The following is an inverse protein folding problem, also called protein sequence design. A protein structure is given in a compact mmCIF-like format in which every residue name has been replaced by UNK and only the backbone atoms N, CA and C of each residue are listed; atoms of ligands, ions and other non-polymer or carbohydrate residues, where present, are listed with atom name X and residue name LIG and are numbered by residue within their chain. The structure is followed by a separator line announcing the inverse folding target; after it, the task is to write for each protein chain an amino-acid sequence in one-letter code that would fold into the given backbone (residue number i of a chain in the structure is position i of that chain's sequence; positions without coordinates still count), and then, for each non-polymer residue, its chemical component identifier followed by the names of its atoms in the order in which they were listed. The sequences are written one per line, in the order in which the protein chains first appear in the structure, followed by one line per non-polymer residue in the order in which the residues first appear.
data_IF_332040939513
#
_entry.id   IF_332040939513
#
_cell.length_a   1.000
_cell.length_b   1.000
_cell.length_c   1.000
_cell.angle_alpha   90.00
_cell.angle_beta   90.00
_cell.angle_gamma   90.00
#
_symmetry.space_group_name_H-M   'P 1'
#
loop_
_entity.id
_entity.type
_entity.pdbx_description
1 polymer ?
#
# COMPACT_ATOMS: atom_id res chain seq x y z
N UNK A 1 -23.42 -39.93 -40.44
CA UNK A 1 -21.82 -40.97 -39.66
C UNK A 1 -20.92 -41.46 -40.18
N UNK A 2 -19.94 -40.70 -39.77
CA UNK A 2 -18.15 -40.88 -39.86
C UNK A 2 -17.83 -40.76 -38.62
N UNK A 3 -17.47 -42.20 -37.91
CA UNK A 3 -16.66 -42.09 -36.83
C UNK A 3 -15.41 -42.37 -36.78
N UNK A 4 -14.35 -41.72 -35.94
CA UNK A 4 -13.00 -42.41 -35.38
C UNK A 4 -11.86 -42.53 -36.22
N UNK A 5 -10.86 -41.25 -35.50
CA UNK A 5 -9.51 -41.72 -35.51
C UNK A 5 -9.13 -41.08 -34.62
N UNK A 6 -8.90 -41.83 -33.63
CA UNK A 6 -7.89 -41.37 -32.50
C UNK A 6 -6.66 -42.01 -32.31
N UNK A 7 -5.76 -42.00 -32.61
CA UNK A 7 -4.09 -42.22 -32.22
C UNK A 7 -3.63 -41.87 -30.81
N UNK A 8 -3.38 -42.67 -30.17
CA UNK A 8 -3.10 -42.76 -28.97
C UNK A 8 -1.08 -43.29 -28.87
N UNK A 9 -0.65 -42.17 -28.29
CA UNK A 9 0.83 -42.64 -28.38
C UNK A 9 1.41 -42.71 -26.61
N UNK A 10 1.63 -44.18 -26.42
CA UNK A 10 2.16 -44.84 -25.65
C UNK A 10 3.21 -44.28 -25.76
N UNK A 11 4.26 -43.37 -24.32
CA UNK A 11 5.44 -43.72 -24.14
C UNK A 11 5.44 -44.45 -22.72
N UNK A 12 5.94 -45.01 -22.45
CA UNK A 12 6.36 -45.76 -21.39
C UNK A 12 7.49 -45.49 -20.73
N UNK A 13 7.55 -45.24 -19.55
CA UNK A 13 9.29 -44.67 -19.06
C UNK A 13 9.07 -45.64 -17.77
N UNK A 14 10.05 -46.46 -17.54
CA UNK A 14 10.50 -47.33 -16.70
C UNK A 14 10.90 -46.21 -15.59
N UNK A 15 10.23 -46.25 -14.13
CA UNK A 15 11.20 -45.43 -13.45
C UNK A 15 11.83 -46.91 -12.09
N UNK A 16 12.92 -46.47 -12.54
CA UNK A 16 13.69 -47.76 -10.81
C UNK A 16 13.69 -46.70 -9.83
N UNK A 17 13.25 -47.30 -8.89
CA UNK A 17 12.98 -46.55 -7.42
C UNK A 17 14.82 -46.56 -6.65
N UNK A 18 15.39 -45.78 -6.57
CA UNK A 18 16.62 -45.73 -5.56
C UNK A 18 16.28 -45.72 -4.47
N UNK A 19 16.27 -45.95 -3.33
CA UNK A 19 16.18 -45.53 -2.07
C UNK A 19 17.57 -45.07 -1.32
N UNK A 20 17.08 -43.75 -0.66
CA UNK A 20 18.02 -43.35 0.05
C UNK A 20 18.62 -41.98 -0.43
N UNK A 21 18.40 -40.97 0.41
CA UNK A 21 19.25 -40.08 1.15
C UNK A 21 17.74 -38.86 1.42
N UNK A 22 17.90 -39.11 2.78
CA UNK A 22 16.63 -37.56 3.88
C UNK A 22 17.77 -36.78 3.10
N UNK A 23 17.32 -35.95 2.32
CA UNK A 23 17.81 -34.28 2.00
C UNK A 23 16.72 -33.42 2.60
N UNK A 24 16.58 -33.28 3.89
CA UNK A 24 16.14 -31.67 4.09
C UNK A 24 15.46 -31.02 3.41
N UNK A 25 14.14 -31.38 3.26
CA UNK A 25 13.33 -30.26 1.95
C UNK A 25 13.83 -28.92 2.58
N UNK A 26 14.71 -28.41 1.81
CA UNK A 26 14.68 -26.69 2.77
C UNK A 26 13.31 -26.28 1.74
N UNK A 27 12.17 -25.58 2.36
CA UNK A 27 11.23 -24.97 1.70
C UNK A 27 11.63 -24.41 0.64
N UNK A 28 10.68 -24.88 -0.33
CA UNK A 28 10.81 -24.06 -2.27
C UNK A 28 10.81 -23.25 -2.22
N UNK A 29 11.82 -22.18 -3.03
CA UNK A 29 11.33 -20.62 -2.85
C UNK A 29 10.02 -20.04 -3.21
N UNK A 30 9.51 -20.49 -3.57
CA UNK A 30 7.77 -20.35 -2.99
C UNK A 30 7.17 -20.50 -1.73
N UNK A 31 7.66 -21.48 -0.88
CA UNK A 31 6.69 -21.48 0.32
C UNK A 31 6.42 -20.85 1.35
N UNK A 32 5.02 -20.02 1.61
CA UNK A 32 4.20 -19.33 2.17
C UNK A 32 4.76 -17.70 1.19
N UNK A 33 5.14 -17.38 0.37
CA UNK A 33 5.61 -15.94 -0.48
C UNK A 33 4.78 -15.79 -1.66
N UNK A 34 4.27 -14.46 -1.56
CA UNK A 34 3.28 -14.28 -2.60
C UNK A 34 4.24 -14.39 -3.90
N UNK A 35 4.12 -14.59 -5.04
CA UNK A 35 4.95 -15.20 -6.65
C UNK A 35 5.07 -13.95 -7.15
N UNK A 36 5.24 -12.52 -6.40
CA UNK A 36 5.47 -11.17 -6.90
C UNK A 36 6.42 -11.16 -6.59
N UNK A 37 7.11 -11.69 -5.31
CA UNK A 37 8.17 -11.64 -4.53
C UNK A 37 9.42 -12.58 -4.62
N UNK A 38 8.59 -13.38 -5.87
CA UNK A 38 9.59 -14.85 -5.66
C UNK A 38 11.43 -14.56 -6.20
N UNK A 39 11.49 -13.26 -6.58
CA UNK A 39 12.84 -12.97 -6.76
C UNK A 39 13.74 -12.40 -5.28
N UNK A 40 13.02 -12.60 -4.25
CA UNK A 40 13.52 -12.39 -2.88
C UNK A 40 14.43 -13.26 -2.48
N UNK A 41 15.59 -12.84 -1.61
CA UNK A 41 16.63 -13.73 -1.05
C UNK A 41 15.91 -14.70 -0.39
N UNK A 42 16.72 -16.00 -0.54
CA UNK A 42 16.84 -17.14 0.22
C UNK A 42 16.49 -16.76 1.87
N UNK A 43 15.34 -16.59 2.47
CA UNK A 43 15.97 -16.17 4.14
C UNK A 43 15.46 -17.87 4.88
N UNK A 44 15.30 -17.96 6.15
CA UNK A 44 14.52 -18.75 7.09
C UNK A 44 12.80 -18.53 7.28
N UNK A 45 12.19 -16.99 6.86
CA UNK A 45 10.88 -17.79 6.65
C UNK A 45 10.76 -16.03 6.14
N UNK A 46 9.43 -16.44 5.62
CA UNK A 46 8.83 -15.20 4.64
C UNK A 46 9.03 -14.02 4.89
N UNK A 47 8.68 -13.34 6.39
CA UNK A 47 8.93 -12.44 6.98
C UNK A 47 10.45 -11.99 6.83
N UNK A 48 11.52 -12.52 6.54
CA UNK A 48 12.76 -12.02 6.22
C UNK A 48 12.87 -12.43 4.99
N UNK A 49 12.36 -12.83 4.26
CA UNK A 49 12.64 -12.62 3.10
C UNK A 49 12.29 -11.47 2.09
N UNK A 50 11.16 -11.03 2.50
CA UNK A 50 10.51 -9.33 2.32
C UNK A 50 11.24 -8.74 3.37
N UNK A 51 11.71 -8.87 3.97
CA UNK A 51 12.73 -7.43 5.13
C UNK A 51 13.47 -7.43 3.71
N UNK A 52 14.35 -8.49 3.19
CA UNK A 52 15.34 -8.73 2.61
C UNK A 52 15.18 -7.62 1.31
N UNK A 53 14.05 -8.12 0.70
CA UNK A 53 13.93 -7.80 -0.74
C UNK A 53 13.26 -5.73 -0.82
N UNK A 54 12.57 -5.56 0.64
CA UNK A 54 12.61 -4.34 0.81
C UNK A 54 13.75 -3.27 1.20
N UNK A 55 14.95 -3.83 1.96
CA UNK A 55 16.04 -3.51 2.19
C UNK A 55 16.89 -2.96 0.68
N UNK A 56 16.64 -4.17 -0.32
CA UNK A 56 17.24 -3.94 -1.29
C UNK A 56 16.72 -2.70 -2.59
N UNK A 57 15.09 -2.40 -2.07
CA UNK A 57 14.63 -1.67 -3.26
C UNK A 57 14.29 -0.41 -1.97
N UNK A 58 14.94 -0.22 -1.13
CA UNK A 58 15.11 0.69 -0.17
C UNK A 58 15.27 2.31 -0.48
N UNK A 59 15.77 2.28 -1.92
CA UNK A 59 16.22 3.40 -2.43
C UNK A 59 15.41 3.88 -3.45
N UNK A 60 14.65 2.64 -4.31
CA UNK A 60 13.40 3.05 -4.80
C UNK A 60 12.37 3.72 -4.00
N UNK A 61 12.22 2.90 -2.80
CA UNK A 61 11.00 3.39 -2.20
C UNK A 61 11.13 4.89 -1.76
N UNK A 62 12.48 5.15 -0.98
CA UNK A 62 12.77 6.37 -0.91
C UNK A 62 12.85 7.23 -1.73
N UNK A 63 13.10 7.39 -3.11
CA UNK A 63 12.87 7.91 -4.20
C UNK A 63 11.72 8.41 -4.29
N UNK A 64 10.84 6.98 -4.41
CA UNK A 64 9.38 7.48 -4.63
C UNK A 64 8.61 8.17 -3.56
N UNK A 65 9.36 8.13 -2.34
CA UNK A 65 8.48 8.95 -1.15
C UNK A 65 8.87 10.87 -1.43
N UNK A 66 10.07 11.12 -2.13
CA UNK A 66 10.44 11.74 -2.42
C UNK A 66 9.85 12.66 -3.49
N UNK A 67 9.22 11.83 -4.66
CA UNK A 67 8.83 12.49 -5.72
C UNK A 67 7.56 12.47 -5.41
N UNK A 68 6.55 11.78 -4.45
CA UNK A 68 5.26 11.80 -4.19
C UNK A 68 4.62 11.98 -3.20
N UNK A 69 5.75 12.28 -2.37
CA UNK A 69 5.74 13.03 -0.92
C UNK A 69 4.35 12.59 -0.21
N UNK A 70 4.79 11.13 -0.10
CA UNK A 70 3.89 10.02 0.81
C UNK A 70 4.86 9.27 1.04
N UNK A 71 4.76 8.38 2.76
CA UNK A 71 5.37 7.88 3.59
C UNK A 71 5.82 6.89 2.75
N UNK A 72 7.44 6.36 2.63
CA UNK A 72 7.76 5.11 2.85
C UNK A 72 7.13 4.03 3.02
N UNK A 73 6.60 4.07 4.30
CA UNK A 73 6.70 3.03 5.62
C UNK A 73 4.80 2.69 4.94
N UNK A 74 4.44 3.85 4.07
CA UNK A 74 3.11 3.32 3.69
C UNK A 74 3.23 2.41 2.39
N UNK A 75 4.46 2.71 1.57
CA UNK A 75 4.71 1.82 0.28
C UNK A 75 5.09 0.77 0.96
N UNK A 76 6.32 0.56 1.28
CA UNK A 76 6.93 -0.70 2.25
C UNK A 76 5.77 -1.80 2.92
N UNK A 77 4.73 -0.81 3.76
CA UNK A 77 3.82 -1.72 4.38
C UNK A 77 2.59 -2.43 3.31
N UNK A 78 2.49 -1.61 2.13
CA UNK A 78 1.33 -2.23 1.39
C UNK A 78 1.94 -3.70 0.46
N UNK A 79 3.42 -3.28 0.10
CA UNK A 79 4.13 -4.32 -0.32
C UNK A 79 4.17 -5.30 0.92
N UNK A 80 4.55 -5.52 1.77
CA UNK A 80 4.73 -6.41 2.85
C UNK A 80 3.33 -6.93 3.03
N UNK A 81 2.48 -6.32 3.55
CA UNK A 81 0.78 -7.06 3.45
C UNK A 81 0.39 -7.87 2.47
N UNK A 82 0.62 -7.33 1.26
CA UNK A 82 0.22 -8.53 0.22
C UNK A 82 1.60 -9.60 -0.02
N UNK A 83 2.30 -9.81 -0.05
CA UNK A 83 3.36 -10.65 0.74
C UNK A 83 3.62 -11.51 1.53
N UNK A 84 3.08 -11.29 2.96
CA UNK A 84 3.22 -11.99 4.24
C UNK A 84 1.34 -12.58 4.43
N UNK A 85 0.52 -11.67 4.34
CA UNK A 85 -0.91 -11.82 5.02
C UNK A 85 -1.95 -12.07 3.97
N UNK A 86 -1.69 -11.72 2.94
CA UNK A 86 -2.60 -11.90 1.14
C UNK A 86 -2.01 -12.55 0.09
N UNK A 87 -1.21 -13.94 0.53
CA UNK A 87 -0.24 -14.68 0.10
C UNK A 87 -1.03 -15.47 -1.18
N UNK A 88 -1.21 -15.16 -2.45
CA UNK A 88 -1.66 -16.00 -3.24
C UNK A 88 -0.74 -16.73 -4.11
N UNK A 89 -1.23 -17.97 -4.16
CA UNK A 89 -0.61 -19.34 -4.60
C UNK A 89 -0.02 -18.80 -6.00
N UNK A 90 0.78 -19.52 -6.86
CA UNK A 90 0.81 -19.35 -8.13
C UNK A 90 0.32 -19.90 -8.97
N UNK A 91 -0.88 -20.93 -9.13
CA UNK A 91 -1.45 -21.22 -9.69
C UNK A 91 -3.14 -20.04 -10.56
N UNK A 92 -2.71 -19.17 -9.46
CA UNK A 92 -3.70 -17.58 -9.53
C UNK A 92 -2.80 -16.84 -10.68
N UNK A 93 -1.87 -16.67 -10.96
CA UNK A 93 -1.69 -16.55 -12.00
C UNK A 93 -1.87 -16.13 -13.04
N UNK A 94 -2.38 -16.93 -14.06
CA UNK A 94 -3.16 -17.07 -15.49
C UNK A 94 -4.10 -15.96 -15.05
N UNK A 95 -4.71 -16.05 -13.97
CA UNK A 95 -5.65 -15.63 -13.56
C UNK A 95 -6.03 -13.72 -12.80
N UNK A 96 -4.78 -13.58 -12.91
CA UNK A 96 -4.37 -12.41 -11.86
C UNK A 96 -4.84 -10.86 -12.64
N UNK A 97 -5.24 -10.72 -11.98
CA UNK A 97 -5.65 -8.45 -12.34
C UNK A 97 -4.54 -7.87 -11.97
N UNK A 98 -3.63 -8.24 -11.36
CA UNK A 98 -2.51 -7.19 -10.98
C UNK A 98 -1.16 -8.01 -11.20
N UNK A 99 -0.06 -7.05 -11.16
CA UNK A 99 1.11 -7.73 -11.13
C UNK A 99 2.11 -6.80 -10.20
N UNK A 100 3.42 -7.39 -10.21
CA UNK A 100 4.00 -6.87 -8.94
C UNK A 100 4.08 -6.65 -7.70
N UNK A 101 4.99 -6.42 -6.98
CA UNK A 101 4.65 -6.06 -5.55
C UNK A 101 3.48 -5.49 -5.12
N UNK A 102 2.92 -5.76 -3.97
CA UNK A 102 1.90 -4.70 -3.76
C UNK A 102 0.82 -4.85 -4.46
N UNK A 103 0.88 -5.40 -5.67
CA UNK A 103 -0.26 -6.47 -6.63
C UNK A 103 -1.08 -4.92 -7.26
N UNK A 104 -0.35 -4.08 -7.76
CA UNK A 104 -1.29 -3.20 -8.22
C UNK A 104 -1.85 -4.04 -9.12
N UNK A 105 -3.26 -3.63 -9.31
CA UNK A 105 -3.94 -4.14 -10.64
C UNK A 105 -4.22 -2.78 -11.82
N UNK A 106 -3.98 -3.98 -12.66
CA UNK A 106 -3.47 -3.57 -14.21
C UNK A 106 -4.96 -3.43 -15.65
N UNK A 107 -6.18 -4.48 -14.49
CA UNK A 107 -6.67 -4.82 -14.97
C UNK A 107 -8.24 -5.08 -13.93
N UNK A 108 -9.25 -4.58 -14.40
CA UNK A 108 -10.29 -5.11 -13.33
C UNK A 108 -11.00 -6.23 -13.72
N UNK A 109 -11.40 -6.64 -15.07
CA UNK A 109 -12.57 -7.83 -15.32
C UNK A 109 -11.47 -9.16 -15.21
N UNK A 110 -12.00 -9.91 -14.94
CA UNK A 110 -11.60 -11.47 -15.09
C UNK A 110 -11.34 -11.98 -16.20
N UNK A 111 -12.27 -11.40 -17.13
CA UNK A 111 -12.25 -11.66 -19.04
C UNK A 111 -10.89 -11.65 -19.35
N UNK A 112 -9.54 -12.47 -20.36
CA UNK A 112 -8.98 -11.84 -20.25
C UNK A 112 -8.95 -10.87 -21.87
N UNK A 113 -8.16 -9.88 -22.05
CA UNK A 113 -8.45 -8.84 -22.51
C UNK A 113 -9.71 -7.52 -22.12
N UNK A 114 -10.28 -7.94 -21.69
CA UNK A 114 -11.22 -6.62 -20.96
C UNK A 114 -10.29 -5.75 -19.76
N UNK A 115 -10.20 -4.97 -20.00
CA UNK A 115 -9.24 -4.07 -18.90
C UNK A 115 -10.05 -3.01 -17.89
N UNK A 116 -11.56 -3.51 -17.69
CA UNK A 116 -12.12 -2.48 -17.54
C UNK A 116 -11.40 -0.91 -16.92
N UNK A 117 -11.75 -0.34 -15.33
CA UNK A 117 -11.29 0.58 -14.49
C UNK A 117 -10.55 0.65 -13.39
N UNK A 118 -9.12 -0.07 -14.02
CA UNK A 118 -8.51 -0.45 -12.40
C UNK A 118 -8.28 0.86 -12.18
N UNK A 119 -7.72 1.12 -10.62
CA UNK A 119 -7.07 1.97 -10.17
C UNK A 119 -6.04 2.59 -10.38
N UNK A 120 -5.37 2.05 -11.03
CA UNK A 120 -3.39 2.63 -12.07
C UNK A 120 -4.04 2.84 -13.39
N UNK A 121 -4.93 2.84 -14.18
CA UNK A 121 -5.38 3.51 -15.32
C UNK A 121 -6.20 4.90 -14.93
N UNK A 122 -7.12 4.86 -13.51
CA UNK A 122 -7.20 5.81 -12.90
C UNK A 122 -6.62 7.22 -12.51
N UNK A 123 -5.29 6.87 -12.06
CA UNK A 123 -4.27 7.84 -11.58
C UNK A 123 -3.50 8.13 -12.84
N UNK A 124 -3.63 7.56 -14.03
CA UNK A 124 -2.96 7.81 -15.01
C UNK A 124 -3.55 8.82 -15.80
N UNK A 125 -4.75 8.67 -15.84
CA UNK A 125 -5.94 9.70 -16.11
C UNK A 125 -5.78 11.10 -15.49
N UNK A 126 -5.45 10.88 -14.29
CA UNK A 126 -5.40 12.08 -13.35
C UNK A 126 -4.42 12.75 -13.31
N UNK A 127 -3.03 12.23 -14.20
CA UNK A 127 -1.78 12.53 -14.63
C UNK A 127 -0.84 12.80 -13.42
N UNK A 128 -1.15 11.93 -12.79
CA UNK A 128 -0.05 10.92 -11.13
C UNK A 128 0.77 10.13 -12.24
N UNK A 129 0.50 9.53 -13.74
CA UNK A 129 1.82 8.63 -14.23
C UNK A 129 1.05 9.16 -15.49
N UNK A 130 2.22 8.58 -16.39
CA UNK A 130 2.07 8.70 -17.82
C UNK A 130 0.72 8.01 -18.17
N UNK A 131 -0.13 8.33 -19.14
CA UNK A 131 -1.19 7.31 -19.51
C UNK A 131 -0.67 5.63 -20.33
N UNK A 132 -1.03 5.01 -20.13
CA UNK A 132 -0.59 3.65 -20.64
C UNK A 132 -1.62 3.08 -21.12
N UNK A 133 -1.31 2.10 -22.14
CA UNK A 133 -1.77 0.90 -22.37
C UNK A 133 -2.57 -0.48 -21.51
N UNK A 134 -3.18 -1.35 -21.43
CA UNK A 134 -3.46 -1.96 -20.39
C UNK A 134 -2.16 -3.12 -20.50
N UNK A 135 -1.71 -3.41 -21.45
CA UNK A 135 -0.47 -4.28 -21.58
C UNK A 135 0.77 -3.31 -21.18
N UNK A 136 1.33 -2.28 -21.84
CA UNK A 136 2.39 -1.25 -21.18
C UNK A 136 2.30 -1.38 -19.66
N UNK A 137 1.18 -1.54 -18.98
CA UNK A 137 0.92 -0.78 -17.97
C UNK A 137 1.45 -2.17 -17.00
N UNK A 138 0.75 -3.48 -17.96
CA UNK A 138 1.19 -4.65 -17.07
C UNK A 138 2.91 -5.04 -17.10
N UNK A 139 3.56 -4.53 -18.09
CA UNK A 139 4.96 -4.33 -18.44
C UNK A 139 5.33 -3.97 -17.24
N UNK A 140 5.36 -2.04 -16.96
CA UNK A 140 5.83 -1.48 -15.96
C UNK A 140 5.69 -2.19 -14.78
N UNK A 141 4.35 -2.76 -14.07
CA UNK A 141 4.23 -2.95 -12.51
C UNK A 141 4.36 -4.16 -12.58
N UNK A 142 5.29 -5.05 -14.03
CA UNK A 142 5.89 -6.52 -13.61
C UNK A 142 7.73 -6.56 -12.98
N UNK A 143 7.71 -4.82 -12.87
CA UNK A 143 9.16 -4.58 -12.42
C UNK A 143 8.96 -3.67 -11.04
N UNK A 144 10.10 -4.14 -10.23
CA UNK A 144 10.07 -3.53 -8.48
C UNK A 144 9.66 -2.10 -8.88
N UNK A 145 10.57 -1.30 -9.65
CA UNK A 145 10.56 0.31 -9.73
C UNK A 145 9.32 0.49 -10.15
N UNK A 146 8.96 -0.21 -11.09
CA UNK A 146 7.35 0.38 -12.19
C UNK A 146 6.06 0.25 -11.06
N UNK A 147 6.21 -1.40 -10.16
CA UNK A 147 5.29 -0.77 -9.26
C UNK A 147 5.29 -0.23 -8.19
N UNK A 148 6.43 -0.10 -7.34
CA UNK A 148 6.75 1.36 -6.27
C UNK A 148 6.42 2.64 -7.26
N UNK A 149 6.79 3.00 -7.91
CA UNK A 149 6.34 4.34 -8.24
C UNK A 149 4.84 4.35 -8.66
N UNK A 150 4.07 2.95 -9.23
CA UNK A 150 2.61 3.06 -8.93
C UNK A 150 1.76 3.48 -7.78
N UNK A 151 2.58 2.48 -6.64
CA UNK A 151 2.09 2.41 -5.51
C UNK A 151 1.70 3.82 -4.85
N UNK A 152 3.26 4.67 -4.65
CA UNK A 152 3.74 5.64 -4.19
C UNK A 152 2.46 6.83 -4.92
N UNK A 153 1.95 6.87 -6.47
CA UNK A 153 1.71 7.71 -7.04
C UNK A 153 0.00 7.16 -6.43
N UNK A 154 -0.21 5.86 -6.12
CA UNK A 154 -1.62 5.74 -5.74
C UNK A 154 -1.87 6.19 -4.26
N UNK A 155 -1.03 6.24 -3.40
CA UNK A 155 -1.18 6.54 -2.65
C UNK A 155 -1.56 8.32 -1.82
N UNK A 156 -0.32 9.05 -3.40
CA UNK A 156 -0.25 10.09 -3.18
C UNK A 156 -1.63 10.98 -3.54
N UNK A 157 -2.49 10.07 -4.84
CA UNK A 157 -3.74 10.52 -5.29
C UNK A 157 -4.43 10.28 -3.83
N UNK A 158 -4.68 9.28 -3.70
CA UNK A 158 -5.93 9.38 -2.20
C UNK A 158 -5.43 10.29 -0.66
N UNK A 159 -4.03 10.82 -1.08
CA UNK A 159 -3.78 11.43 0.08
C UNK A 159 -4.15 13.09 -0.35
N UNK A 160 -4.42 13.35 -1.86
CA UNK A 160 -4.42 14.55 -2.28
C UNK A 160 -6.08 14.63 -1.91
N UNK A 161 -6.97 13.60 -2.75
CA UNK A 161 -8.23 13.71 -1.90
C UNK A 161 -8.64 13.85 -0.95
N UNK A 162 -8.29 13.08 0.42
CA UNK A 162 -8.18 13.24 2.04
C UNK A 162 -7.70 15.35 2.51
N UNK A 163 -6.85 15.49 1.53
CA UNK A 163 -6.79 17.10 2.06
C UNK A 163 -7.68 17.85 1.14
N UNK A 164 -8.37 17.54 0.36
CA UNK A 164 -9.52 18.06 -0.45
C UNK A 164 -10.67 18.46 0.62
N UNK A 165 -10.71 17.89 1.45
CA UNK A 165 -11.49 17.51 2.60
C UNK A 165 -11.09 18.18 4.08
N UNK A 166 -9.79 18.95 4.37
CA UNK A 166 -8.87 19.08 4.88
C UNK A 166 -8.44 18.02 6.01
N UNK A 167 -8.16 16.90 5.81
CA UNK A 167 -7.60 15.70 6.12
C UNK A 167 -6.16 15.44 5.58
N UNK A 168 -5.49 15.47 6.53
CA UNK A 168 -3.59 15.42 6.13
C UNK A 168 -3.38 13.79 6.58
N UNK A 169 -3.24 13.26 5.87
CA UNK A 169 -2.92 11.44 5.52
C UNK A 169 -1.69 11.10 4.63
N UNK A 170 -0.67 12.26 4.58
CA UNK A 170 0.26 12.36 4.02
C UNK A 170 1.59 11.38 4.59
N UNK A 171 1.61 11.63 6.33
CA UNK A 171 2.19 10.96 6.95
C UNK A 171 2.04 9.81 8.13
N UNK A 172 0.73 9.04 7.91
CA UNK A 172 -0.67 7.97 8.53
C UNK A 172 -0.35 7.51 7.29
N UNK A 173 0.73 6.52 7.37
CA UNK A 173 1.29 5.44 7.03
C UNK A 173 0.22 4.29 7.02
N UNK A 174 -0.49 4.04 8.09
CA UNK A 174 -1.86 3.04 8.48
C UNK A 174 -2.86 3.89 7.39
N UNK A 175 -3.43 5.08 7.28
CA UNK A 175 -4.67 5.69 6.49
C UNK A 175 -4.22 5.36 5.07
N UNK A 176 -3.09 5.65 4.68
CA UNK A 176 -2.74 5.41 3.54
C UNK A 176 -2.71 3.95 2.56
N UNK A 177 -2.27 3.08 3.93
CA UNK A 177 -2.09 1.62 3.68
C UNK A 177 -4.15 1.12 3.15
N UNK A 178 -4.59 2.00 4.47
CA UNK A 178 -6.08 1.46 4.08
C UNK A 178 -6.87 1.95 3.34
N UNK A 179 -6.53 2.92 2.58
CA UNK A 179 -7.13 3.47 1.51
C UNK A 179 -6.55 2.78 0.30
N UNK A 180 -5.54 2.74 0.03
CA UNK A 180 -4.87 1.61 -1.40
C UNK A 180 -5.91 0.27 -1.33
N UNK A 181 -5.96 -0.53 0.00
CA UNK A 181 -6.41 -1.86 0.04
C UNK A 181 -7.86 -1.67 -0.51
N UNK A 182 -8.29 -0.72 0.15
CA UNK A 182 -10.05 -0.47 0.58
C UNK A 182 -11.29 0.04 -0.30
N UNK A 183 -10.47 0.97 -1.13
CA UNK A 183 -11.33 1.88 -2.59
C UNK A 183 -10.66 2.28 -4.05
N UNK A 184 -11.39 2.43 -5.03
CA UNK A 184 -11.04 2.91 -5.83
C UNK A 184 -10.84 4.38 -5.22
N UNK A 185 -10.61 5.20 -6.26
CA UNK A 185 -10.62 6.76 -5.91
C UNK A 185 -11.63 7.62 -5.74
N UNK A 186 -12.45 7.06 -6.58
CA UNK A 186 -14.14 7.59 -6.46
C UNK A 186 -14.76 7.21 -5.07
N UNK A 187 -14.48 5.97 -4.81
CA UNK A 187 -15.03 5.45 -3.42
C UNK A 187 -14.56 6.32 -2.55
N UNK A 188 -13.23 6.40 -2.37
CA UNK A 188 -12.35 7.27 -1.39
C UNK A 188 -13.19 8.38 -1.08
N UNK A 189 -13.02 9.38 -2.30
CA UNK A 189 -14.09 10.65 -2.34
C UNK A 189 -14.92 10.71 -1.82
N UNK A 190 -16.31 9.73 -2.22
CA UNK A 190 -17.19 9.62 -2.01
C UNK A 190 -17.38 9.26 -0.06
N UNK A 191 -16.68 8.16 0.01
CA UNK A 191 -16.43 8.06 1.81
C UNK A 191 -16.10 9.23 2.47
N UNK A 192 -14.66 10.34 2.16
CA UNK A 192 -14.66 11.34 2.73
C UNK A 192 -15.73 12.32 3.03
N UNK A 193 -16.45 12.54 1.78
CA UNK A 193 -17.59 13.32 2.02
C UNK A 193 -18.49 13.17 3.01
N UNK A 194 -18.53 12.05 3.08
CA UNK A 194 -19.91 11.40 4.11
C UNK A 194 -19.61 11.27 5.21
N UNK A 195 -18.21 10.40 5.49
CA UNK A 195 -18.06 10.46 7.17
C UNK A 195 -17.76 11.56 7.66
N UNK A 196 -17.90 11.98 8.51
CA UNK A 196 -17.45 13.18 9.28
C UNK A 196 -16.66 12.56 10.49
N UNK A 197 -16.55 11.05 10.75
CA UNK A 197 -15.81 10.51 11.54
C UNK A 197 -14.20 10.75 11.60
N UNK A 198 -13.57 10.46 12.82
CA UNK A 198 -12.07 10.05 12.18
C UNK A 198 -11.75 9.31 11.33
N UNK A 199 -10.91 9.17 10.69
CA UNK A 199 -10.57 7.83 9.87
C UNK A 199 -9.49 6.95 10.39
N UNK A 200 -10.62 5.76 10.74
CA UNK A 200 -9.49 4.55 11.06
C UNK A 200 -8.66 3.84 10.25
N UNK A 201 -7.73 2.77 11.36
CA UNK A 201 -6.94 2.39 10.26
C UNK A 201 -8.25 0.98 10.00
N UNK A 202 -8.38 0.22 8.71
CA UNK A 202 -8.76 -1.56 8.19
C UNK A 202 -7.59 -2.50 8.41
N UNK A 203 -7.74 -4.00 8.41
CA UNK A 203 -7.01 -4.33 8.76
C UNK A 203 -5.49 -4.39 7.84
N UNK A 204 -5.60 -4.07 6.86
CA UNK A 204 -3.55 -3.42 6.19
C UNK A 204 -3.74 -2.61 6.76
N UNK A 205 -3.94 -1.35 7.34
CA UNK A 205 -3.61 -0.18 8.11
C UNK A 205 -3.29 -0.62 9.66
N UNK A 206 -4.05 -1.75 10.79
CA UNK A 206 -3.77 -1.87 11.47
C UNK A 206 -2.44 -2.65 11.38
N UNK A 207 -2.50 -3.69 10.30
CA UNK A 207 -0.86 -4.59 10.54
C UNK A 207 0.18 -3.60 10.20
N UNK A 208 -0.18 -2.25 8.89
CA UNK A 208 1.13 -1.10 8.77
C UNK A 208 1.40 -0.44 10.66
N UNK A 209 0.88 -0.58 11.19
CA UNK A 209 0.61 -0.31 12.76
C UNK A 209 1.59 -0.71 13.18
N UNK A 210 1.09 -2.31 13.42
CA UNK A 210 1.83 -3.08 14.05
C UNK A 210 3.36 -3.54 13.77
N UNK A 211 3.39 -3.48 12.60
CA UNK A 211 4.54 -3.81 11.93
C UNK A 211 5.45 -2.31 11.69
N UNK A 212 5.56 -1.59 12.34
CA UNK A 212 5.90 -0.03 11.90
C UNK A 212 7.18 -0.23 12.04
N UNK A 213 7.72 -0.73 13.23
CA UNK A 213 9.42 -0.99 13.51
C UNK A 213 9.94 -1.93 12.96
N UNK A 214 9.28 -3.02 12.42
CA UNK A 214 9.58 -3.92 11.22
C UNK A 214 9.88 -2.74 10.09
N UNK A 215 8.77 -2.27 9.54
CA UNK A 215 9.19 -1.32 7.71
C UNK A 215 10.33 -0.25 8.27
N UNK A 216 10.26 0.08 9.26
CA UNK A 216 11.25 1.33 9.43
C UNK A 216 12.82 1.04 8.99
N UNK A 217 12.56 -0.68 9.66
CA UNK A 217 14.73 -1.32 9.66
C UNK A 217 14.59 -1.50 8.45
N UNK A 218 13.43 -2.12 7.47
CA UNK A 218 13.48 -2.35 6.27
C UNK A 218 13.95 -1.19 5.55
N UNK A 219 13.32 -0.29 5.08
CA UNK A 219 13.12 1.14 4.44
C UNK A 219 14.15 2.54 4.60
N UNK A 220 14.18 2.31 6.24
CA UNK A 220 14.81 3.64 7.22
C UNK A 220 13.33 3.99 7.59
N UNK A 221 13.68 5.60 8.21
CA UNK A 221 12.48 6.16 8.94
C UNK A 221 12.44 7.07 7.32
N UNK A 222 10.73 7.42 7.52
CA UNK A 222 10.44 8.42 6.33
C UNK A 222 10.65 9.77 6.88
N UNK A 223 10.99 10.20 5.60
CA UNK A 223 10.98 11.97 6.06
C UNK A 223 9.94 12.46 6.26
N UNK A 224 8.92 12.38 5.82
CA UNK A 224 7.73 12.65 6.02
C UNK A 224 7.00 12.32 7.65
N UNK A 225 7.26 11.89 8.70
CA UNK A 225 7.33 11.51 10.30
C UNK A 225 7.75 12.61 10.38
N UNK A 226 8.75 13.38 10.43
CA UNK A 226 9.51 14.06 10.82
C UNK A 226 8.96 15.77 10.55
N UNK A 227 8.29 15.66 9.13
CA UNK A 227 7.78 16.86 8.69
C UNK A 227 6.46 17.59 9.68
N UNK A 228 5.49 16.00 9.56
CA UNK A 228 4.03 16.12 9.83
C UNK A 228 4.40 16.40 12.04
N UNK A 229 5.12 15.37 12.51
CA UNK A 229 5.25 15.71 13.83
C UNK A 229 5.92 16.72 14.49
N UNK A 230 6.41 17.77 13.54
CA UNK A 230 6.76 19.15 13.88
C UNK A 230 5.79 20.08 13.90
N UNK A 231 4.99 20.00 12.64
CA UNK A 231 3.39 20.96 12.73
C UNK A 231 2.10 20.33 13.32
N UNK A 232 2.12 19.49 14.29
CA UNK A 232 1.27 18.85 15.02
C UNK A 232 1.75 19.60 16.59
N UNK A 233 2.71 19.68 16.92
CA UNK A 233 3.40 20.42 18.18
C UNK A 233 3.37 22.01 17.82
N UNK A 234 3.27 22.57 16.71
CA UNK A 234 3.32 23.89 16.70
C UNK A 234 1.73 24.04 16.97
N UNK A 235 1.13 23.75 15.98
CA UNK A 235 -0.48 23.67 16.23
C UNK A 235 -0.99 23.64 17.03
N UNK A 236 -0.63 22.45 18.18
CA UNK A 236 -0.83 22.69 19.78
C UNK A 236 0.06 23.60 20.62
N UNK A 237 0.48 24.64 20.66
CA UNK A 237 1.56 25.72 21.31
C UNK A 237 0.36 26.53 20.82
N UNK A 238 0.06 27.08 19.31
CA UNK A 238 -0.80 27.70 18.76
C UNK A 238 -2.63 28.13 19.68
N UNK A 239 -2.95 26.47 19.58
CA UNK A 239 -4.26 26.59 20.24
C UNK A 239 -4.17 26.90 21.55
N UNK A 240 -3.64 26.56 22.69
CA UNK A 240 -3.36 26.64 23.86
C UNK A 240 -2.94 28.14 24.22
N UNK A 241 -2.28 28.92 23.30
CA UNK A 241 -1.96 30.33 23.50
C UNK A 241 -3.38 31.16 23.33
N UNK A 242 -4.34 30.64 22.26
CA UNK A 242 -5.54 32.08 22.24
C UNK A 242 -6.73 31.39 22.98
N UNK A 243 -6.24 30.17 24.02
CA UNK A 243 -6.97 29.77 25.30
C UNK A 243 -6.89 30.99 26.59
N UNK A 244 -5.27 31.04 26.65
CA UNK A 244 -5.14 32.12 27.62
C UNK A 244 -5.79 33.64 27.59
N UNK A 245 -5.76 33.95 26.40
CA UNK A 245 -5.93 35.40 26.11
C UNK A 245 -7.16 35.59 26.37
N UNK A 246 -8.43 34.74 26.09
CA UNK A 246 -9.90 34.70 26.07
C UNK A 246 -10.65 34.77 27.74
N UNK A 247 -9.89 34.45 28.83
CA UNK A 247 -9.86 34.32 29.99
C UNK A 247 -9.74 35.74 30.50
N UNK A 248 -8.51 36.68 30.08
CA UNK A 248 -8.17 37.59 30.39
C UNK A 248 -9.22 38.63 30.30
N UNK A 249 -10.09 38.63 29.17
CA UNK A 249 -11.26 39.87 28.99
C UNK A 249 -12.04 39.41 29.67
N UNK A 250 -12.59 38.76 29.92
CA UNK A 250 -14.22 38.49 30.88
C UNK A 250 -14.33 38.73 32.16
N UNK A 251 -13.02 39.56 32.94
CA UNK A 251 -13.35 40.25 34.10
C UNK A 251 -13.38 41.82 34.51
N UNK A 252 -14.17 41.97 33.22
CA UNK A 252 -14.87 43.48 33.61
C UNK A 252 -15.36 43.76 34.67
N UNK A 253 -15.21 44.65 36.02
CA UNK A 253 -15.32 44.65 36.83
C UNK A 253 -16.64 45.39 36.88
N UNK A 254 -18.12 44.64 37.38
CA UNK A 254 -19.34 45.43 37.49
C UNK A 254 -19.02 46.55 37.97
N UNK A 255 -19.43 47.38 37.36
CA UNK A 255 -19.39 49.58 38.06
C UNK A 255 -20.72 48.74 39.36
N UNK A 256 -20.67 49.40 40.26
CA UNK A 256 -21.78 49.77 41.37
C UNK A 256 -22.70 50.52 41.15
N UNK A 257 -23.85 50.80 40.75
CA UNK A 257 -24.92 51.52 41.26
C UNK A 257 -25.51 52.63 42.49
N UNK A 258 -24.58 53.54 42.61
CA UNK A 258 -25.33 54.23 43.93
C UNK A 258 -26.37 55.03 43.42
N UNK A 259 -27.39 54.18 44.14
CA UNK A 259 -28.59 55.31 44.51
C UNK A 259 -28.42 56.59 45.71
N UNK A 260 -28.25 57.74 45.35
CA UNK A 260 -28.98 58.46 46.67
C UNK A 260 -30.13 58.79 46.66
N UNK A 261 -30.76 58.92 48.04
CA UNK A 261 -31.83 59.63 48.49
C UNK A 261 -31.86 60.60 48.74
#
# INVERSE_FOLDING_TARGET
MWQTAVKAILFGALFFAVPGTFVGDSPRPTDGLSWELAGSPPGPNVQWRVFDWLRRNRRAIADAERTRNVSRIAIAGVIAYEAIENVHPMIWRPFARYSGPGKVHYRESHIPLVEGEPLAKEIEVLGYLPARTMVARARVLSTDDGAIDYIAAILAAFSDAANLRHREIRCRADLLATFYSSWTLREARQHLVVSRRALEPNDVGQWVLLEHRFLEAAVGQSRLTRICSRTRKLGSRFAARTETTSDHMRRSPKGGVRTSS
#
